data_IF_032043147884
#
_entry.id   IF_032043147884
#
_cell.length_a   1.000
_cell.length_b   1.000
_cell.length_c   1.000
_cell.angle_alpha   90.00
_cell.angle_beta   90.00
_cell.angle_gamma   90.00
#
_symmetry.space_group_name_H-M   'P 1'
#
loop_
_entity.id
_entity.type
_entity.pdbx_description
1 polymer ?
#
# COMPACT_ATOMS: atom_id res chain seq x y z
N UNK A 1 6.08 -0.99 -27.28
CA UNK A 1 7.14 -1.52 -25.93
C UNK A 1 6.39 -2.69 -25.48
N UNK A 2 7.91 -3.44 -25.21
CA UNK A 2 8.32 -4.67 -24.70
C UNK A 2 7.44 -4.10 -22.59
N UNK A 3 6.73 -5.25 -22.47
CA UNK A 3 6.51 -4.74 -20.62
C UNK A 3 7.42 -5.25 -20.50
N UNK A 4 8.65 -4.58 -19.14
CA UNK A 4 9.77 -5.36 -18.48
C UNK A 4 9.05 -4.85 -16.83
N UNK A 5 7.98 -4.40 -16.33
CA UNK A 5 8.09 -4.56 -14.87
C UNK A 5 6.42 -4.47 -14.88
N UNK A 6 5.73 -5.07 -13.42
CA UNK A 6 4.60 -5.24 -13.22
C UNK A 6 5.01 -5.29 -11.74
N UNK A 7 4.02 -4.05 -10.96
CA UNK A 7 4.08 -3.37 -9.76
C UNK A 7 2.57 -3.77 -9.46
N UNK A 8 2.56 -4.93 -8.18
CA UNK A 8 1.23 -5.71 -7.79
C UNK A 8 1.26 -5.39 -6.63
N UNK A 9 -0.64 -5.05 -6.14
CA UNK A 9 -0.90 -4.94 -4.56
C UNK A 9 -0.69 -6.50 -4.30
N UNK A 10 -1.25 -6.89 -2.72
CA UNK A 10 -0.56 -7.58 -2.15
C UNK A 10 -2.30 -8.68 -1.97
N UNK A 11 -2.84 -7.83 -1.03
CA UNK A 11 -4.22 -8.38 -0.25
C UNK A 11 -5.11 -7.86 -1.10
N UNK A 12 -6.17 -8.74 -1.50
CA UNK A 12 -7.34 -8.56 -2.22
C UNK A 12 -6.50 -8.52 -3.53
N UNK A 13 -5.64 -8.45 -4.28
CA UNK A 13 -4.78 -8.51 -5.87
C UNK A 13 -4.15 -9.93 -6.12
N UNK A 14 -3.13 -9.64 -5.78
CA UNK A 14 -2.10 -10.86 -6.19
C UNK A 14 -2.75 -11.99 -5.05
N UNK A 15 -3.31 -11.89 -3.69
CA UNK A 15 -3.93 -12.83 -2.74
C UNK A 15 -5.04 -12.58 -2.67
N UNK A 16 -5.73 -13.72 -2.80
CA UNK A 16 -7.03 -13.65 -2.20
C UNK A 16 -7.72 -14.23 -1.06
N UNK A 17 -8.76 -14.54 -0.97
CA UNK A 17 -8.82 -14.99 0.34
C UNK A 17 -8.03 -15.55 1.56
N UNK A 18 -8.17 -15.37 2.04
CA UNK A 18 -6.88 -15.73 3.36
C UNK A 18 -5.32 -15.30 3.23
N UNK A 19 -5.11 -14.59 2.39
CA UNK A 19 -3.74 -14.34 1.97
C UNK A 19 -3.21 -15.29 0.93
N UNK A 20 -4.24 -15.86 0.05
CA UNK A 20 -3.48 -17.49 -0.85
C UNK A 20 -3.16 -17.28 -2.03
N UNK A 21 -2.20 -17.11 -2.12
CA UNK A 21 -2.07 -17.19 -4.08
C UNK A 21 -2.77 -18.09 -4.92
N UNK A 22 -3.31 -19.26 -4.26
CA UNK A 22 -4.10 -20.06 -4.82
C UNK A 22 -5.74 -20.27 -4.55
N UNK A 23 -6.25 -19.18 -4.12
CA UNK A 23 -7.59 -18.66 -3.44
C UNK A 23 -8.00 -17.63 -4.75
N UNK A 24 -9.45 -17.43 -5.12
CA UNK A 24 -9.63 -15.97 -5.36
C UNK A 24 -10.33 -15.08 -4.22
N UNK A 25 -10.62 -13.87 -4.47
CA UNK A 25 -11.09 -12.86 -3.52
C UNK A 25 -12.63 -13.24 -2.98
N UNK A 26 -13.34 -14.63 -3.16
CA UNK A 26 -13.96 -15.29 -2.92
C UNK A 26 -14.09 -16.98 -2.17
N UNK A 27 -12.69 -17.13 -2.14
CA UNK A 27 -11.82 -18.41 -1.44
C UNK A 27 -12.51 -19.74 -2.11
N UNK A 28 -12.57 -19.89 -3.27
CA UNK A 28 -12.67 -20.50 -4.35
C UNK A 28 -10.97 -21.08 -4.80
N UNK A 29 -10.96 -22.30 -5.02
CA UNK A 29 -9.26 -22.47 -5.68
C UNK A 29 -8.92 -21.62 -7.41
N UNK A 30 -8.12 -20.80 -6.65
CA UNK A 30 -7.63 -20.34 -8.34
C UNK A 30 -6.03 -20.17 -8.47
N UNK A 31 -5.86 -20.86 -9.90
CA UNK A 31 -4.35 -20.65 -10.42
C UNK A 31 -4.07 -19.03 -11.09
N UNK A 32 -4.78 -18.37 -10.96
CA UNK A 32 -4.63 -17.42 -12.02
C UNK A 32 -3.68 -16.36 -11.55
N UNK A 33 -3.40 -16.11 -10.82
CA UNK A 33 -2.64 -15.73 -10.20
C UNK A 33 -1.19 -15.93 -10.19
N UNK A 34 -1.20 -17.61 -9.42
CA UNK A 34 0.11 -18.04 -9.95
C UNK A 34 0.98 -18.41 -11.22
N UNK A 35 -0.18 -18.12 -12.22
CA UNK A 35 -0.39 -18.17 -13.80
C UNK A 35 0.16 -16.84 -14.18
N UNK A 36 -0.23 -16.01 -13.84
CA UNK A 36 0.55 -14.73 -13.92
C UNK A 36 1.51 -14.25 -13.62
N UNK A 37 2.21 -14.80 -12.64
CA UNK A 37 3.50 -14.72 -11.79
C UNK A 37 4.35 -15.53 -12.91
N UNK A 38 4.42 -16.91 -13.32
CA UNK A 38 4.88 -17.99 -14.37
C UNK A 38 5.26 -16.99 -15.62
N UNK A 39 4.05 -16.29 -16.16
CA UNK A 39 3.66 -15.46 -17.71
C UNK A 39 5.38 -14.76 -17.25
N UNK A 40 5.07 -13.67 -16.37
CA UNK A 40 6.34 -12.55 -16.49
C UNK A 40 7.16 -13.29 -15.92
N UNK A 41 7.95 -14.48 -14.82
CA UNK A 41 9.16 -15.11 -15.33
C UNK A 41 9.22 -15.85 -16.49
N UNK A 42 8.71 -15.89 -17.51
CA UNK A 42 9.06 -17.07 -18.78
C UNK A 42 9.36 -15.67 -19.32
N UNK A 43 8.91 -14.16 -19.41
CA UNK A 43 9.25 -12.96 -20.58
C UNK A 43 10.26 -12.15 -19.92
N UNK A 44 10.69 -12.81 -18.53
CA UNK A 44 11.61 -12.26 -18.13
C UNK A 44 11.06 -10.57 -17.69
N UNK A 45 10.08 -10.61 -17.12
CA UNK A 45 9.16 -9.35 -16.64
C UNK A 45 9.48 -8.99 -14.97
N UNK A 46 10.15 -8.04 -14.56
CA UNK A 46 10.43 -7.91 -13.35
C UNK A 46 8.83 -7.58 -12.35
N UNK A 47 8.51 -8.25 -11.46
CA UNK A 47 7.42 -8.17 -10.79
C UNK A 47 7.71 -7.73 -9.10
N UNK A 48 7.04 -6.21 -8.98
CA UNK A 48 7.30 -5.44 -7.95
C UNK A 48 6.16 -5.72 -6.71
N UNK A 49 6.44 -6.28 -5.84
CA UNK A 49 5.11 -5.95 -4.85
C UNK A 49 5.17 -4.73 -4.11
N UNK A 50 3.81 -3.87 -4.46
CA UNK A 50 3.90 -2.88 -3.40
C UNK A 50 2.47 -2.79 -2.16
N UNK A 51 2.87 -2.95 -1.14
CA UNK A 51 1.96 -3.15 0.20
C UNK A 51 1.74 -2.16 1.06
N UNK A 52 0.70 -2.40 1.76
CA UNK A 52 0.90 -2.01 3.25
C UNK A 52 1.74 -2.64 4.52
N UNK A 53 1.85 -3.67 4.24
CA UNK A 53 2.56 -4.72 5.26
C UNK A 53 3.76 -3.93 5.22
N UNK A 54 4.45 -4.80 6.41
CA UNK A 54 5.78 -4.43 6.96
C UNK A 54 7.20 -4.70 6.45
N UNK A 55 8.25 -4.21 6.29
CA UNK A 55 9.67 -4.84 5.46
C UNK A 55 9.71 -6.46 5.31
N UNK A 56 10.04 -7.15 6.81
CA UNK A 56 10.06 -8.56 6.70
C UNK A 56 9.01 -9.18 6.38
N UNK A 57 7.46 -8.95 6.02
CA UNK A 57 6.78 -9.78 5.38
C UNK A 57 6.73 -9.39 3.96
N UNK A 58 6.62 -8.31 4.00
CA UNK A 58 7.00 -8.22 2.10
C UNK A 58 8.46 -8.90 1.75
N UNK A 59 9.37 -8.19 2.25
CA UNK A 59 10.12 -9.60 1.89
C UNK A 59 10.39 -10.69 1.30
N UNK A 60 9.58 -11.30 2.52
CA UNK A 60 9.66 -13.17 2.46
C UNK A 60 8.60 -13.19 1.44
N UNK A 61 7.71 -12.62 0.80
CA UNK A 61 6.59 -12.61 -0.21
C UNK A 61 7.56 -12.42 -1.08
N UNK A 62 8.37 -11.17 -1.24
CA UNK A 62 8.46 -11.41 -2.71
C UNK A 62 9.75 -12.42 -3.01
N UNK A 63 10.50 -12.89 -1.86
CA UNK A 63 11.50 -14.25 -2.04
C UNK A 63 10.45 -15.29 -2.32
N UNK A 64 9.60 -15.62 -1.92
CA UNK A 64 8.56 -16.75 -2.41
C UNK A 64 8.66 -16.67 -4.00
N UNK A 65 8.07 -15.21 -4.85
CA UNK A 65 7.69 -15.28 -6.27
C UNK A 65 9.37 -15.00 -7.01
N UNK A 66 10.24 -15.05 -5.88
CA UNK A 66 11.99 -14.77 -6.96
C UNK A 66 12.10 -13.68 -7.27
N UNK A 67 11.56 -12.47 -6.74
CA UNK A 67 12.29 -11.27 -6.24
C UNK A 67 12.76 -10.69 -5.78
N UNK A 68 13.39 -9.39 -6.14
CA UNK A 68 14.69 -8.82 -5.29
C UNK A 68 13.59 -7.24 -4.50
N UNK A 69 13.39 -7.09 -5.42
CA UNK A 69 12.71 -5.55 -5.59
C UNK A 69 11.13 -5.74 -4.74
N UNK A 70 10.79 -4.80 -3.89
CA UNK A 70 9.79 -4.19 -3.34
C UNK A 70 9.60 -3.16 -2.61
N UNK A 71 8.22 -2.44 -2.68
CA UNK A 71 7.74 -1.73 -1.82
C UNK A 71 6.83 -1.70 -0.57
N UNK A 72 7.24 -1.33 0.24
CA UNK A 72 6.23 -1.46 1.68
C UNK A 72 6.01 -0.14 2.61
N UNK A 73 5.19 -0.75 3.36
CA UNK A 73 4.55 0.27 4.22
C UNK A 73 3.83 1.51 3.92
N UNK A 74 2.99 1.27 3.06
CA UNK A 74 2.14 2.31 2.03
C UNK A 74 3.11 2.94 0.75
N UNK A 75 4.36 2.19 0.59
CA UNK A 75 5.50 2.98 -0.43
C UNK A 75 5.99 3.72 0.77
N UNK A 76 6.88 3.60 1.91
CA UNK A 76 7.38 4.67 2.51
C UNK A 76 8.81 4.23 2.62
N UNK A 77 9.02 3.27 1.79
CA UNK A 77 9.89 3.08 1.18
C UNK A 77 10.10 1.69 -0.18
N UNK A 78 10.90 1.79 -0.25
CA UNK A 78 11.20 0.21 -1.33
C UNK A 78 12.80 -0.43 -1.43
N UNK A 79 12.89 -1.63 -1.33
CA UNK A 79 13.91 -2.88 -1.50
C UNK A 79 14.47 -2.73 -2.93
N UNK A 80 15.34 -2.71 -3.46
CA UNK A 80 15.92 -2.72 -4.78
C UNK A 80 17.51 -3.23 -4.35
N UNK A 81 17.77 -4.59 -4.97
CA UNK A 81 19.09 -5.59 -5.06
C UNK A 81 19.61 -5.38 -3.92
N UNK A 82 19.04 -5.10 -2.70
CA UNK A 82 19.37 -5.26 -1.30
C UNK A 82 19.80 -4.38 -0.50
N UNK A 83 19.55 -3.07 -1.20
CA UNK A 83 19.50 -1.97 -1.39
C UNK A 83 18.01 -1.15 -0.70
N UNK A 84 17.74 -0.33 0.21
CA UNK A 84 16.60 0.66 0.58
C UNK A 84 16.98 1.97 0.63
N UNK A 85 15.50 2.09 -0.15
CA UNK A 85 15.58 4.10 -0.35
C UNK A 85 14.14 4.27 0.23
N UNK A 86 14.64 4.99 1.51
CA UNK A 86 13.80 5.96 2.17
C UNK A 86 12.69 6.66 1.43
N UNK A 87 11.43 6.83 1.31
CA UNK A 87 10.55 7.86 1.02
C UNK A 87 9.85 9.02 2.41
N UNK A 88 10.51 9.02 2.86
CA UNK A 88 10.29 10.12 3.57
C UNK A 88 9.46 11.81 3.56
N UNK A 89 10.05 11.65 2.08
CA UNK A 89 9.63 13.41 1.62
C UNK A 89 10.45 14.16 2.80
N UNK A 90 9.69 15.53 3.04
CA UNK A 90 10.29 16.47 3.65
C UNK A 90 10.75 16.29 5.11
N UNK A 91 10.33 15.00 5.56
CA UNK A 91 10.25 14.35 6.87
C UNK A 91 11.83 14.24 7.71
N UNK A 92 12.26 14.98 8.75
CA UNK A 92 13.75 14.83 9.18
C UNK A 92 14.15 13.50 9.28
N UNK A 93 14.62 12.94 8.78
CA UNK A 93 14.63 11.25 9.49
C UNK A 93 16.02 11.66 10.56
N UNK A 94 15.92 10.80 11.59
CA UNK A 94 17.48 10.96 12.55
C UNK A 94 17.99 9.22 11.97
N UNK A 95 19.30 9.57 11.83
CA UNK A 95 19.94 8.23 11.59
C UNK A 95 20.24 6.96 12.24
N UNK A 96 19.76 7.07 13.71
CA UNK A 96 19.80 5.75 14.57
C UNK A 96 18.15 5.69 15.61
N UNK A 97 17.53 6.35 15.13
CA UNK A 97 16.35 6.25 14.58
C UNK A 97 15.48 5.90 13.53
N UNK A 98 14.59 4.67 13.72
CA UNK A 98 13.39 4.69 12.45
C UNK A 98 12.18 5.41 12.40
N UNK A 99 11.38 5.42 11.91
CA UNK A 99 10.46 6.57 11.53
C UNK A 99 9.26 6.65 12.66
N UNK A 100 9.04 5.39 12.55
CA UNK A 100 7.86 5.17 14.10
C UNK A 100 8.29 4.92 15.30
N UNK A 101 9.84 5.47 15.65
CA UNK A 101 10.31 5.75 17.22
C UNK A 101 10.20 7.24 16.83
N UNK A 102 10.53 7.70 16.06
CA UNK A 102 10.44 9.26 15.70
C UNK A 102 8.97 9.70 15.95
N UNK A 103 7.98 9.46 15.41
CA UNK A 103 6.53 9.67 15.76
C UNK A 103 6.29 9.62 16.81
N UNK A 104 6.29 8.06 17.73
CA UNK A 104 6.14 7.79 18.92
C UNK A 104 6.45 9.13 20.20
N UNK A 105 8.19 9.19 19.82
CA UNK A 105 8.32 10.08 20.75
C UNK A 105 7.65 11.37 20.99
N UNK A 106 7.24 11.99 19.79
CA UNK A 106 6.37 13.23 19.66
C UNK A 106 5.40 13.14 20.13
N UNK A 107 4.69 12.06 20.81
CA UNK A 107 3.35 11.68 21.47
C UNK A 107 2.54 11.72 20.03
N UNK A 108 2.72 11.43 18.82
CA UNK A 108 1.35 11.19 17.85
C UNK A 108 0.41 10.21 18.21
N UNK A 109 1.02 9.03 18.30
CA UNK A 109 -0.05 7.84 18.73
C UNK A 109 -1.02 8.03 19.59
N UNK A 110 -0.31 9.19 20.61
CA UNK A 110 -1.11 9.48 21.70
C UNK A 110 -2.48 10.66 21.44
N UNK A 111 -1.36 11.62 20.82
CA UNK A 111 -2.40 12.43 20.45
C UNK A 111 -3.76 11.93 19.95
N UNK A 112 -3.65 11.28 18.47
CA UNK A 112 -4.60 10.48 18.42
C UNK A 112 -5.51 9.71 18.69
N UNK A 113 -5.04 8.91 19.89
CA UNK A 113 -5.89 7.90 20.93
C UNK A 113 -6.85 9.26 21.33
N UNK A 114 -6.32 10.30 21.99
CA UNK A 114 -6.73 11.34 22.71
C UNK A 114 -7.92 11.72 22.39
N UNK A 115 -7.74 12.32 21.13
CA UNK A 115 -8.85 12.87 19.80
C UNK A 115 -9.79 11.99 19.19
N UNK A 116 -9.03 10.58 19.32
CA UNK A 116 -10.50 9.82 18.52
C UNK A 116 -10.42 8.49 20.02
N UNK A 117 -10.92 8.51 21.24
CA UNK A 117 -10.87 7.93 21.61
C UNK A 117 -12.27 6.87 21.37
N UNK A 118 -12.27 5.33 21.43
CA UNK A 118 -12.87 4.25 21.07
C UNK A 118 -13.31 4.29 19.66
N UNK A 119 -12.95 5.34 18.75
CA UNK A 119 -12.78 5.14 17.13
C UNK A 119 -11.55 4.86 16.10
N UNK A 120 -10.50 4.78 16.71
CA UNK A 120 -9.24 4.85 16.64
C UNK A 120 -8.69 4.33 17.55
N UNK A 121 -7.66 2.40 17.32
CA UNK A 121 -6.99 2.22 17.99
C UNK A 121 -5.05 1.69 17.02
N UNK A 122 -4.37 0.92 17.62
CA UNK A 122 -3.68 0.38 16.92
C UNK A 122 -4.06 -1.24 16.25
N UNK A 123 -3.67 -1.44 15.13
CA UNK A 123 -4.23 -2.50 14.24
C UNK A 123 -3.26 -3.87 15.05
N UNK A 124 -3.42 -4.04 16.14
CA UNK A 124 -2.75 -5.37 16.98
C UNK A 124 -3.05 -6.87 15.82
N UNK A 125 -2.09 -7.94 15.70
CA UNK A 125 -0.30 -7.62 16.00
C UNK A 125 0.00 -6.77 15.25
N UNK A 126 -0.12 -6.66 14.13
CA UNK A 126 0.43 -6.12 12.95
C UNK A 126 0.78 -4.13 12.91
N UNK A 127 0.58 -3.51 14.17
CA UNK A 127 1.34 -2.23 14.27
C UNK A 127 2.53 -2.88 14.91
N UNK A 128 3.31 -3.82 15.03
CA UNK A 128 4.54 -3.81 15.74
C UNK A 128 5.65 -4.21 14.60
N UNK A 129 6.80 -4.00 15.05
CA UNK A 129 7.82 -4.76 13.90
C UNK A 129 7.60 -3.45 13.07
N UNK A 130 6.79 -2.52 12.83
CA UNK A 130 7.39 -1.48 11.45
C UNK A 130 8.41 -0.35 11.77
N UNK A 131 8.85 0.09 10.65
CA UNK A 131 9.91 0.74 10.52
C UNK A 131 9.36 2.63 9.93
N UNK A 132 8.58 2.61 9.35
CA UNK A 132 8.32 3.29 8.38
C UNK A 132 6.68 4.44 8.54
N UNK A 133 5.81 3.74 9.01
CA UNK A 133 4.56 3.64 9.93
C UNK A 133 3.45 3.63 10.57
N UNK A 134 3.28 4.36 11.58
CA UNK A 134 2.07 3.42 12.14
C UNK A 134 0.98 2.88 12.00
N UNK A 135 0.74 1.95 12.09
CA UNK A 135 -0.86 1.15 11.70
C UNK A 135 -1.92 1.02 12.82
N UNK A 136 -2.54 1.94 12.26
CA UNK A 136 -4.25 2.00 13.08
C UNK A 136 -5.35 1.08 12.01
N UNK A 137 -6.08 1.24 13.36
CA UNK A 137 -7.59 0.33 12.72
C UNK A 137 -8.60 1.16 13.48
N UNK A 138 -9.48 1.38 12.86
CA UNK A 138 -10.67 2.16 13.49
C UNK A 138 -11.87 2.64 12.49
N UNK A 139 -12.58 3.50 12.90
CA UNK A 139 -13.40 4.46 11.96
C UNK A 139 -13.02 6.14 12.12
N UNK A 140 -12.47 6.99 11.03
CA UNK A 140 -12.09 8.55 11.43
C UNK A 140 -12.37 8.91 9.70
N UNK A 141 -12.76 10.61 10.25
CA UNK A 141 -12.36 11.24 8.89
C UNK A 141 -10.69 11.57 8.36
N UNK A 142 -10.18 11.00 7.39
CA UNK A 142 -8.97 11.40 7.25
C UNK A 142 -8.55 12.40 7.24
N UNK A 143 -9.14 13.45 6.19
CA UNK A 143 -9.16 14.73 6.13
C UNK A 143 -9.28 15.74 7.47
N UNK A 144 -10.06 15.14 8.33
CA UNK A 144 -10.14 15.98 9.68
C UNK A 144 -9.23 15.87 10.31
N UNK A 145 -8.46 14.05 10.47
CA UNK A 145 -7.42 13.89 11.10
C UNK A 145 -5.98 14.87 10.58
N UNK A 146 -5.83 14.43 9.38
CA UNK A 146 -4.70 15.70 8.76
C UNK A 146 -4.65 16.81 8.87
N UNK A 147 -5.82 17.56 8.92
CA UNK A 147 -6.24 19.29 9.41
C UNK A 147 -5.48 19.25 10.81
N UNK A 148 -6.44 18.58 11.47
CA UNK A 148 -5.70 18.34 13.00
C UNK A 148 -4.29 18.04 13.70
N UNK A 149 -3.81 17.08 12.68
CA UNK A 149 -1.85 16.71 12.61
C UNK A 149 -1.56 18.15 12.27
N UNK A 150 -2.00 18.83 11.11
CA UNK A 150 -1.52 20.48 11.14
C UNK A 150 -1.59 21.43 12.02
N UNK A 151 -2.73 21.36 12.47
CA UNK A 151 -2.89 22.56 13.60
C UNK A 151 -2.19 22.06 14.82
N UNK A 152 -1.99 20.78 15.45
CA UNK A 152 -0.85 20.57 16.75
C UNK A 152 0.78 19.98 16.37
N UNK A 153 1.10 20.96 15.35
CA UNK A 153 2.50 20.94 14.83
C UNK A 153 3.15 19.49 13.88
N UNK A 154 2.58 18.89 13.78
CA UNK A 154 2.85 17.75 12.57
C UNK A 154 2.58 17.71 11.30
N UNK A 155 2.34 18.85 10.90
CA UNK A 155 2.18 19.11 9.80
C UNK A 155 2.78 18.27 8.08
N UNK A 156 4.11 18.00 8.74
CA UNK A 156 5.04 16.76 8.19
C UNK A 156 4.72 15.19 7.83
N UNK A 157 3.60 14.79 9.03
CA UNK A 157 2.52 13.66 8.82
C UNK A 157 1.54 13.82 7.92
N UNK A 158 1.04 12.67 7.95
CA UNK A 158 -0.53 12.20 7.29
C UNK A 158 -1.00 11.10 7.78
N UNK A 159 -2.32 10.79 7.85
CA UNK A 159 -2.75 9.56 7.84
C UNK A 159 -3.41 9.03 6.57
N UNK A 160 -3.32 8.10 6.14
CA UNK A 160 -3.64 7.31 4.79
C UNK A 160 -4.51 5.78 5.14
N UNK A 161 -6.12 6.74 4.33
CA UNK A 161 -6.80 5.13 4.58
C UNK A 161 -6.92 4.46 3.17
N UNK A 162 -6.13 2.99 3.91
CA UNK A 162 -5.89 1.15 3.56
C UNK A 162 -6.62 0.66 3.15
N UNK A 163 -8.26 1.16 3.26
CA UNK A 163 -9.56 0.66 2.99
C UNK A 163 -10.07 0.00 4.55
N UNK A 164 -11.01 -0.95 3.62
CA UNK A 164 -12.00 -1.42 4.95
C UNK A 164 -11.25 -3.03 5.13
N UNK A 165 -11.31 -3.74 6.25
CA UNK A 165 -10.65 -4.97 6.75
C UNK A 165 -11.71 -5.44 7.58
N UNK A 166 -11.52 -7.04 7.25
CA UNK A 166 -12.54 -7.85 7.87
C UNK A 166 -12.03 -8.18 9.36
N UNK A 167 -11.98 -7.46 10.06
CA UNK A 167 -11.18 -7.15 11.46
C UNK A 167 -12.44 -6.04 12.03
N UNK A 168 -13.70 -5.95 12.34
CA UNK A 168 -14.46 -4.97 13.01
C UNK A 168 -13.57 -4.92 14.67
N UNK A 169 -14.49 -3.52 14.68
CA UNK A 169 -14.28 -2.97 15.75
C UNK A 169 -15.32 -3.12 16.66
N UNK A 170 -15.47 -3.31 18.26
CA UNK A 170 -17.04 -2.85 18.93
C UNK A 170 -17.54 -1.24 18.35
N UNK A 171 -18.75 -1.58 18.34
CA UNK A 171 -19.20 -0.60 17.89
C UNK A 171 -19.21 0.09 16.72
N UNK A 172 -18.44 -0.28 15.38
CA UNK A 172 -18.11 0.03 14.66
C UNK A 172 -18.50 -0.99 13.24
N UNK A 173 -19.50 -0.48 12.43
CA UNK A 173 -19.78 -1.42 11.57
C UNK A 173 -19.06 -1.69 9.99
N UNK A 174 -18.20 -0.80 9.62
CA UNK A 174 -17.25 -1.02 8.65
C UNK A 174 -15.71 -0.35 9.68
N UNK A 175 -14.76 -1.35 9.88
CA UNK A 175 -13.53 -1.04 10.08
C UNK A 175 -12.61 -0.76 8.98
N UNK A 176 -11.78 0.14 8.89
CA UNK A 176 -10.57 0.70 7.81
C UNK A 176 -9.37 0.70 8.63
N UNK A 177 -8.54 0.51 7.88
CA UNK A 177 -7.04 0.24 8.21
C UNK A 177 -6.35 1.50 8.09
N UNK A 178 -5.32 1.84 8.77
CA UNK A 178 -4.95 3.30 8.71
C UNK A 178 -3.22 3.35 8.72
N UNK A 179 -2.69 3.71 7.89
CA UNK A 179 -1.01 4.72 8.10
C UNK A 179 -1.03 5.76 8.27
N UNK A 180 -0.78 6.01 9.55
CA UNK A 180 0.44 7.13 9.78
C UNK A 180 1.99 7.28 9.50
N UNK A 181 1.87 8.18 8.07
CA UNK A 181 3.21 8.45 7.29
C UNK A 181 3.88 9.33 7.23
N UNK A 182 5.14 10.13 7.17
CA UNK A 182 5.46 10.89 6.09
C UNK A 182 4.56 11.19 5.07
N UNK A 183 4.05 13.24 5.04
CA UNK A 183 3.35 13.13 4.51
C UNK A 183 3.98 13.36 2.80
N UNK A 184 5.33 13.03 2.73
CA UNK A 184 5.08 12.80 1.02
C UNK A 184 5.67 11.39 0.44
N UNK A 185 5.16 10.95 1.58
CA UNK A 185 4.74 8.96 1.07
C UNK A 185 3.66 8.26 0.56
N UNK A 186 3.88 7.69 -0.60
CA UNK A 186 2.88 6.81 -1.16
C UNK A 186 3.65 6.19 -2.15
N UNK A 187 2.41 4.94 -2.52
CA UNK A 187 2.84 3.68 -3.68
C UNK A 187 3.42 4.38 -4.54
N UNK A 188 2.53 5.26 -5.19
CA UNK A 188 2.67 6.11 -7.03
C UNK A 188 4.29 6.70 -6.49
N UNK A 189 4.17 7.40 -6.03
CA UNK A 189 6.04 7.91 -5.59
C UNK A 189 6.75 6.87 -5.38
N UNK A 190 6.80 5.83 -4.91
CA UNK A 190 8.10 5.02 -4.51
C UNK A 190 7.94 3.77 -5.95
N UNK A 191 6.54 3.52 -6.68
CA UNK A 191 6.76 3.14 -7.78
C UNK A 191 7.50 4.04 -8.73
N UNK A 192 7.48 5.45 -9.25
CA UNK A 192 8.12 6.47 -10.04
C UNK A 192 9.75 6.30 -9.58
N UNK A 193 10.18 6.23 -8.45
CA UNK A 193 11.49 6.48 -7.67
C UNK A 193 11.94 5.08 -8.29
N UNK A 194 11.61 3.94 -8.00
CA UNK A 194 11.84 2.96 -8.12
C UNK A 194 12.21 2.41 -10.04
N UNK A 195 11.00 3.07 -10.29
CA UNK A 195 10.75 2.55 -12.35
C UNK A 195 11.95 3.50 -12.65
N UNK A 196 12.57 4.90 -12.26
CA UNK A 196 13.48 5.63 -12.43
C UNK A 196 14.95 5.21 -12.59
N UNK A 197 14.97 4.23 -11.21
CA UNK A 197 16.13 3.73 -10.30
C UNK A 197 16.66 2.38 -11.59
N UNK A 198 15.92 1.71 -11.99
CA UNK A 198 15.73 0.65 -12.79
C UNK A 198 15.84 0.82 -14.53
N UNK A 199 15.06 2.52 -14.59
CA UNK A 199 15.53 2.76 -16.32
C UNK A 199 14.41 2.64 -16.81
N UNK A 200 12.92 2.12 -16.68
CA UNK A 200 11.76 1.66 -16.81
C UNK A 200 11.01 3.03 -17.68
N UNK A 201 10.77 3.14 -18.48
CA UNK A 201 9.98 4.40 -19.05
C UNK A 201 8.48 3.48 -18.64
N UNK A 202 7.96 5.13 -18.30
CA UNK A 202 6.68 4.60 -18.30
C UNK A 202 5.75 3.84 -19.01
N UNK A 203 5.60 3.87 -20.39
CA UNK A 203 5.34 2.77 -20.94
C UNK A 203 5.52 1.09 -20.95
N UNK A 204 6.45 0.74 -20.46
CA UNK A 204 7.15 -0.34 -20.23
C UNK A 204 6.35 -1.49 -19.05
N UNK A 205 5.80 0.05 -17.95
CA UNK A 205 4.96 -0.85 -16.91
C UNK A 205 3.70 -0.70 -16.88
N UNK A 206 3.05 -1.96 -15.71
CA UNK A 206 1.47 -1.92 -15.41
C UNK A 206 2.14 -2.02 -14.40
N UNK A 207 0.45 -1.27 -13.58
CA UNK A 207 0.23 -1.78 -12.21
C UNK A 207 -1.26 -2.38 -11.95
N UNK A 208 -1.04 -3.18 -10.83
CA UNK A 208 -2.64 -4.11 -10.62
C UNK A 208 -2.50 -3.76 -9.22
N UNK A 209 -3.77 -3.00 -8.52
CA UNK A 209 -4.48 -3.02 -7.17
C UNK A 209 -5.95 -2.90 -7.37
N UNK A 210 -6.81 -3.13 -6.03
CA UNK A 210 -7.89 -3.18 -5.79
C UNK A 210 -8.40 -1.89 -4.73
N UNK A 211 -7.60 -0.60 -4.45
CA UNK A 211 -7.87 0.32 -3.78
C UNK A 211 -7.56 1.62 -4.28
N UNK A 212 -8.19 2.60 -3.56
CA UNK A 212 -8.13 4.29 -4.04
C UNK A 212 -6.54 4.33 -4.10
N UNK A 213 -5.71 3.79 -2.90
CA UNK A 213 -4.59 4.30 -3.11
C UNK A 213 -4.05 3.64 -3.58
N UNK A 214 -4.16 2.38 -4.24
CA UNK A 214 -3.46 1.85 -5.22
C UNK A 214 -3.76 2.30 -6.69
N UNK A 215 -5.06 2.84 -7.27
CA UNK A 215 -5.30 3.83 -8.26
C UNK A 215 -4.42 5.30 -8.89
N UNK A 216 -3.87 5.34 -7.42
CA UNK A 216 -2.83 6.72 -7.51
C UNK A 216 -1.28 6.50 -8.38
N UNK A 217 -1.22 5.10 -7.88
CA UNK A 217 -0.20 4.81 -8.93
C UNK A 217 -0.14 4.38 -10.80
N UNK A 218 -1.44 4.70 -11.15
CA UNK A 218 -2.07 5.00 -12.65
C UNK A 218 -1.19 6.27 -13.18
N UNK A 219 -0.68 7.46 -12.30
CA UNK A 219 -0.41 8.17 -12.54
C UNK A 219 1.57 8.07 -13.08
N UNK A 220 1.81 6.89 -12.69
CA UNK A 220 3.11 6.92 -12.55
C UNK A 220 3.82 5.10 -13.88
N UNK A 221 2.23 4.86 -14.29
CA UNK A 221 2.80 3.52 -15.26
C UNK A 221 1.97 3.94 -16.61
N UNK A 222 2.51 2.72 -17.19
CA UNK A 222 1.08 2.98 -18.23
C UNK A 222 0.24 2.51 -18.56
N UNK A 223 -0.45 1.74 -17.83
CA UNK A 223 -1.62 1.40 -17.64
C UNK A 223 -1.66 0.21 -15.77
N UNK A 224 -2.84 1.25 -15.94
CA UNK A 224 -3.26 0.22 -14.24
C UNK A 224 -4.70 -0.10 -14.15
N UNK A 225 -4.24 -1.44 -13.94
CA UNK A 225 -5.60 -2.50 -13.61
C UNK A 225 -6.13 -2.53 -12.35
N UNK A 226 -7.33 -2.19 -12.14
CA UNK A 226 -8.46 -2.60 -11.08
C UNK A 226 -8.49 -3.67 -10.99
N UNK A 227 -8.91 -4.09 -9.92
CA UNK A 227 -9.40 -5.88 -9.89
C UNK A 227 -10.31 -5.64 -9.71
N UNK A 228 -11.31 -6.53 -10.45
CA UNK A 228 -12.90 -6.03 -10.07
C UNK A 228 -13.59 -6.41 -8.57
N UNK A 229 -12.85 -6.20 -7.80
CA UNK A 229 -13.48 -6.55 -6.62
C UNK A 229 -13.62 -5.15 -5.73
N UNK A 230 -12.13 -4.66 -6.04
CA UNK A 230 -12.31 -3.38 -5.69
C UNK A 230 -13.12 -2.40 -5.29
N UNK A 231 -13.38 -2.03 -6.85
CA UNK A 231 -14.46 -1.07 -7.11
C UNK A 231 -16.50 -1.92 -6.82
N UNK A 232 -16.70 -2.88 -6.18
CA UNK A 232 -17.42 -3.35 -5.56
C UNK A 232 -17.64 -3.33 -4.50
N UNK A 233 -16.45 -3.22 -3.43
CA UNK A 233 -16.33 -3.19 -1.81
C UNK A 233 -16.60 -1.93 -1.73
N UNK A 234 -15.76 -0.50 -2.38
CA UNK A 234 -15.62 0.81 -2.53
C UNK A 234 -16.12 1.46 -3.50
N UNK A 235 -17.33 2.49 -3.57
CA UNK A 235 -17.69 3.20 -3.99
C UNK A 235 -16.51 4.31 -4.63
N UNK A 236 -15.86 4.86 -3.89
CA UNK A 236 -15.08 6.11 -4.19
C UNK A 236 -13.98 5.54 -4.88
N UNK A 237 -13.67 4.24 -5.00
CA UNK A 237 -12.66 3.92 -5.57
C UNK A 237 -14.00 3.93 -7.43
N UNK A 238 -14.95 3.52 -7.11
CA UNK A 238 -15.65 3.56 -8.23
C UNK A 238 -15.85 4.87 -8.71
N UNK A 239 -15.57 5.82 -8.03
CA UNK A 239 -15.81 7.44 -8.38
C UNK A 239 -14.83 7.98 -8.96
N UNK A 240 -13.73 8.09 -8.95
CA UNK A 240 -12.21 7.93 -8.98
C UNK A 240 -11.76 7.76 -9.92
N UNK A 241 -12.10 6.15 -10.26
CA UNK A 241 -11.67 5.67 -11.83
C UNK A 241 -11.66 6.61 -12.93
N UNK A 242 -12.70 7.29 -13.27
CA UNK A 242 -12.87 8.43 -14.08
C UNK A 242 -11.63 9.44 -14.16
N UNK A 243 -11.29 9.68 -13.37
CA UNK A 243 -9.76 10.43 -13.30
C UNK A 243 -8.71 9.87 -13.98
N UNK A 244 -8.67 8.81 -14.07
CA UNK A 244 -6.98 7.94 -14.75
C UNK A 244 -7.87 7.41 -16.03
N UNK A 245 -7.48 7.93 -17.13
CA UNK A 245 -7.77 7.73 -18.49
C UNK A 245 -7.18 6.36 -18.51
N UNK A 246 -6.14 5.73 -18.12
CA UNK A 246 -5.23 4.71 -18.41
C UNK A 246 -5.42 3.63 -16.99
N UNK A 247 -6.64 3.69 -16.46
CA UNK A 247 -7.16 3.07 -15.70
C UNK A 247 -7.98 2.07 -16.49
N UNK A 248 -8.17 0.78 -15.72
CA UNK A 248 -9.06 -0.51 -16.43
C UNK A 248 -9.33 -1.42 -15.92
N UNK A 249 -10.37 -1.64 -15.56
CA UNK A 249 -11.06 -2.71 -14.40
C UNK A 249 -11.58 -3.97 -15.25
N UNK A 250 -10.33 -4.70 -14.69
CA UNK A 250 -10.90 -5.99 -14.87
C UNK A 250 -11.71 -6.91 -14.71
N UNK A 251 -11.79 -8.02 -16.11
CA UNK A 251 -13.01 -8.93 -15.38
C UNK A 251 -13.08 -10.07 -14.62
N UNK A 252 -12.14 -10.52 -14.35
CA UNK A 252 -11.55 -11.26 -13.10
C UNK A 252 -11.56 -10.82 -11.76
N UNK A 253 -11.94 -11.31 -10.78
CA UNK A 253 -11.67 -11.05 -9.39
C UNK A 253 -10.71 -11.92 -8.59
#
# INVERSE_FOLDING_TARGET
MALRCVYTDLDGTLLGHGASLFADYEGNFSMMQARALEACSRAGVEVVIMSGRRRVQVHEDARLIGQTSFIYEAGSAFSMDRETTLMTGDFEHHPDKNVVEQMSERGVPELLFEKYDGTLEFHEPWHEGREMSHLFRGKVDVEEVNVMLSEEGHGDLRLLDNGAIGRPMPGIEITHCYHLVPKGVSKSRAVAAHAAARGYAKEETIAVGDSAEDLEVARSVGTFYVVANGPERDAGLKATLSQHANAVVTEGR
#
